data_IF_945812786548
#
_entry.id   IF_945812786548
#
_cell.length_a   1.000
_cell.length_b   1.000
_cell.length_c   1.000
_cell.angle_alpha   90.00
_cell.angle_beta   90.00
_cell.angle_gamma   90.00
#
_symmetry.space_group_name_H-M   'P 1'
#
loop_
_entity.id
_entity.type
_entity.pdbx_description
1 polymer ?
#
# COMPACT_ATOMS: atom_id res chain seq x y z
N UNK A 1 39.27 49.48 4.04
CA UNK A 1 39.52 48.27 4.85
C UNK A 1 38.51 47.68 5.94
N UNK A 2 38.15 46.49 5.58
CA UNK A 2 37.39 45.81 5.46
C UNK A 2 35.42 45.36 6.00
N UNK A 3 34.68 45.29 5.04
CA UNK A 3 32.88 45.30 4.60
C UNK A 3 32.83 43.87 5.13
N UNK A 4 32.02 44.00 6.26
CA UNK A 4 32.00 42.31 6.75
C UNK A 4 30.50 42.09 6.56
N UNK A 5 30.17 41.17 5.15
CA UNK A 5 29.05 40.59 5.18
C UNK A 5 28.92 39.34 6.32
N UNK A 6 27.63 39.42 7.23
CA UNK A 6 26.84 38.64 7.47
C UNK A 6 26.01 37.54 6.76
N UNK A 7 26.81 36.39 6.83
CA UNK A 7 25.61 36.02 5.96
C UNK A 7 24.65 34.83 7.04
N UNK A 8 23.60 34.80 7.00
CA UNK A 8 23.06 34.11 7.89
C UNK A 8 22.50 32.91 7.10
N UNK A 9 22.87 31.91 7.73
CA UNK A 9 22.69 30.68 7.73
C UNK A 9 20.91 30.34 7.87
N UNK A 10 20.21 30.34 6.47
CA UNK A 10 18.68 30.07 6.51
C UNK A 10 18.53 28.07 6.94
N UNK A 11 18.10 27.93 7.84
CA UNK A 11 18.03 25.96 8.29
C UNK A 11 17.65 25.26 7.17
N UNK A 12 18.09 23.99 7.55
CA UNK A 12 17.75 22.94 6.88
C UNK A 12 16.32 22.58 7.03
N UNK A 13 15.41 23.15 6.07
CA UNK A 13 13.86 22.36 6.72
C UNK A 13 14.25 20.82 6.32
N UNK A 14 14.34 19.83 7.25
CA UNK A 14 14.28 18.59 6.77
C UNK A 14 12.77 18.18 6.19
N UNK A 15 12.57 18.30 4.85
CA UNK A 15 11.29 17.70 4.02
C UNK A 15 11.39 16.42 4.53
N UNK A 16 10.18 15.89 5.41
CA UNK A 16 9.50 14.79 6.23
C UNK A 16 8.79 14.28 4.57
N UNK A 17 8.45 13.13 4.05
CA UNK A 17 7.82 12.25 3.53
C UNK A 17 6.13 12.67 4.11
N UNK A 18 5.37 13.52 4.36
CA UNK A 18 4.73 13.95 4.94
C UNK A 18 3.43 13.02 3.99
N UNK A 19 3.09 11.29 4.91
CA UNK A 19 1.85 11.00 4.14
C UNK A 19 0.68 11.63 4.43
N UNK A 20 0.27 12.47 3.53
CA UNK A 20 -0.65 13.34 3.45
C UNK A 20 -1.88 13.15 3.61
N UNK A 21 -2.30 12.98 4.98
CA UNK A 21 -3.74 12.38 5.04
C UNK A 21 -4.67 13.42 4.53
N UNK A 22 -5.30 13.12 3.91
CA UNK A 22 -6.53 13.76 3.15
C UNK A 22 -7.99 13.15 3.29
N UNK A 23 -9.51 13.94 3.81
CA UNK A 23 -10.31 13.51 3.94
C UNK A 23 -11.37 13.11 2.60
N UNK A 24 -11.77 12.02 3.02
CA UNK A 24 -13.16 11.40 2.44
C UNK A 24 -14.63 11.55 3.14
N UNK A 25 -15.47 11.70 2.46
CA UNK A 25 -16.75 11.59 3.15
C UNK A 25 -17.00 10.22 4.00
N UNK A 26 -17.17 10.29 5.22
CA UNK A 26 -17.78 9.94 6.66
C UNK A 26 -19.25 10.07 6.12
N UNK A 27 -19.87 8.60 5.68
CA UNK A 27 -20.86 8.10 5.83
C UNK A 27 -20.58 6.99 7.19
N UNK A 28 -21.23 8.05 8.11
CA UNK A 28 -21.17 7.00 9.74
C UNK A 28 -22.62 6.00 9.87
N UNK A 29 -22.52 4.71 9.37
CA UNK A 29 -22.77 3.45 9.73
C UNK A 29 -22.63 2.83 11.19
N UNK A 30 -23.22 2.73 11.72
CA UNK A 30 -23.30 2.79 13.07
C UNK A 30 -23.12 0.98 13.52
N UNK A 31 -22.24 0.37 13.26
CA UNK A 31 -22.30 -1.24 13.38
C UNK A 31 -22.16 -1.99 14.83
N UNK A 32 -23.22 -1.40 15.87
CA UNK A 32 -23.11 -1.96 16.92
C UNK A 32 -22.60 -3.81 17.19
N UNK A 33 -21.59 -3.94 18.17
CA UNK A 33 -20.99 -5.22 18.05
C UNK A 33 -21.36 -6.59 18.33
N UNK A 34 -21.09 -7.34 17.76
CA UNK A 34 -21.86 -8.93 18.66
C UNK A 34 -20.28 -9.75 18.38
N UNK A 35 -20.42 -9.98 19.99
CA UNK A 35 -19.26 -10.80 20.65
C UNK A 35 -19.23 -12.66 19.80
N UNK A 36 -18.64 -12.77 18.39
CA UNK A 36 -19.25 -14.63 18.20
C UNK A 36 -18.04 -15.07 18.97
N UNK A 37 -18.44 -16.05 20.20
CA UNK A 37 -17.76 -16.66 20.61
C UNK A 37 -17.47 -17.79 19.79
N UNK A 38 -16.88 -18.14 19.17
CA UNK A 38 -16.77 -19.60 18.55
C UNK A 38 -16.50 -20.96 19.50
N UNK A 39 -17.42 -21.27 20.09
CA UNK A 39 -17.50 -22.74 20.78
C UNK A 39 -16.61 -23.61 20.08
N UNK A 40 -15.60 -24.19 20.20
CA UNK A 40 -14.51 -24.74 19.97
C UNK A 40 -15.29 -26.02 20.38
N UNK A 41 -15.91 -27.14 19.79
CA UNK A 41 -16.08 -28.11 20.09
C UNK A 41 -15.31 -29.16 20.56
N UNK A 42 -14.16 -29.22 21.43
CA UNK A 42 -13.70 -30.16 22.14
C UNK A 42 -14.53 -31.67 22.37
N UNK A 43 -14.27 -32.48 21.20
CA UNK A 43 -14.79 -33.74 21.58
C UNK A 43 -13.58 -34.17 21.68
N UNK A 44 -13.20 -34.70 23.82
CA UNK A 44 -12.43 -34.96 23.99
C UNK A 44 -12.55 -36.87 23.70
N UNK A 45 -11.72 -37.11 23.04
CA UNK A 45 -11.89 -38.38 22.39
C UNK A 45 -10.59 -39.37 22.78
N UNK A 46 -9.81 -39.26 23.51
CA UNK A 46 -8.68 -40.48 23.54
C UNK A 46 -7.63 -39.40 23.32
N UNK A 47 -6.55 -39.46 24.36
CA UNK A 47 -5.60 -39.17 24.57
C UNK A 47 -4.27 -40.08 23.61
N UNK A 48 -4.06 -39.98 22.81
CA UNK A 48 -3.78 -40.85 21.74
C UNK A 48 -2.14 -40.02 20.84
N UNK A 49 -1.28 -40.30 20.79
CA UNK A 49 0.13 -40.08 20.58
C UNK A 49 0.26 -39.28 18.74
N UNK A 50 -1.49 -39.50 18.35
CA UNK A 50 -1.67 -39.19 16.96
C UNK A 50 -1.79 -37.57 16.69
N UNK A 51 -2.16 -36.94 17.66
CA UNK A 51 -2.52 -35.90 17.62
C UNK A 51 -1.12 -34.76 17.42
N UNK A 52 0.08 -35.05 17.88
CA UNK A 52 1.20 -34.64 17.66
C UNK A 52 2.15 -34.54 16.30
N UNK A 53 1.23 -35.31 15.38
CA UNK A 53 1.93 -35.46 14.53
C UNK A 53 1.14 -34.40 13.43
N UNK A 54 -0.06 -34.34 13.38
CA UNK A 54 -0.77 -33.47 13.13
C UNK A 54 -0.48 -32.32 13.43
N UNK A 55 0.05 -31.34 14.02
CA UNK A 55 0.50 -29.92 14.57
C UNK A 55 1.24 -29.45 13.31
N UNK A 56 2.41 -30.58 13.61
CA UNK A 56 3.54 -30.54 13.25
C UNK A 56 3.81 -30.03 11.38
N UNK A 57 2.86 -30.71 10.88
CA UNK A 57 3.05 -30.35 9.35
C UNK A 57 2.55 -28.80 8.59
N UNK A 58 1.71 -28.71 9.97
CA UNK A 58 0.96 -27.05 9.23
C UNK A 58 1.77 -25.64 9.25
N UNK A 59 3.06 -26.11 10.44
CA UNK A 59 4.25 -25.48 10.07
C UNK A 59 5.18 -25.55 9.52
N UNK A 60 5.59 -26.55 8.80
CA UNK A 60 6.69 -26.93 7.80
C UNK A 60 6.16 -26.61 6.53
N UNK A 61 4.93 -26.52 5.90
CA UNK A 61 4.94 -26.18 4.99
C UNK A 61 4.20 -24.32 4.21
N UNK A 62 3.94 -23.65 5.46
CA UNK A 62 4.02 -22.12 5.36
C UNK A 62 5.85 -21.52 4.87
N UNK A 63 7.15 -22.24 5.22
CA UNK A 63 8.30 -21.74 5.08
C UNK A 63 8.94 -22.22 3.35
N UNK A 64 8.08 -22.98 2.88
CA UNK A 64 8.31 -23.28 1.67
C UNK A 64 7.28 -22.44 0.71
N UNK A 65 6.52 -22.14 0.71
CA UNK A 65 6.37 -21.10 0.12
C UNK A 65 7.32 -20.05 -0.49
N UNK A 66 7.57 -20.04 -2.34
CA UNK A 66 8.07 -19.00 -2.59
C UNK A 66 7.83 -17.34 -2.38
N UNK A 67 8.83 -17.08 -1.35
CA UNK A 67 8.77 -15.50 -1.39
C UNK A 67 9.40 -14.70 -2.33
N UNK A 68 8.35 -14.00 -3.30
CA UNK A 68 8.45 -13.67 -4.17
C UNK A 68 9.50 -12.00 -3.69
N UNK A 69 11.19 -12.17 -4.45
CA UNK A 69 12.02 -11.38 -4.26
C UNK A 69 11.33 -9.97 -4.23
N UNK A 70 11.93 -8.86 -3.55
CA UNK A 70 11.67 -7.66 -4.23
C UNK A 70 12.29 -7.35 -5.29
N UNK A 71 11.76 -6.72 -6.42
CA UNK A 71 12.18 -6.60 -7.64
C UNK A 71 13.25 -5.48 -7.51
N UNK A 72 14.71 -5.93 -7.89
CA UNK A 72 15.69 -5.18 -7.59
C UNK A 72 15.99 -3.86 -8.50
N UNK A 73 15.59 -2.72 -8.02
CA UNK A 73 15.62 -1.51 -8.46
C UNK A 73 14.15 -0.88 -8.28
N UNK A 74 13.14 -1.35 -7.75
CA UNK A 74 12.01 -0.92 -7.88
C UNK A 74 11.28 -0.66 -6.94
N UNK A 75 10.27 0.17 -6.06
CA UNK A 75 9.80 0.25 -5.01
C UNK A 75 8.30 0.15 -5.26
N UNK A 76 7.83 -0.29 -3.99
CA UNK A 76 6.52 -0.66 -3.91
C UNK A 76 5.88 0.38 -3.23
N UNK A 77 4.43 0.48 -4.07
CA UNK A 77 3.80 1.66 -3.65
C UNK A 77 2.23 0.76 -3.42
N UNK A 78 1.50 1.40 -2.23
CA UNK A 78 0.70 0.24 -1.80
C UNK A 78 -0.56 1.63 -0.96
N UNK A 79 -1.61 1.41 -1.92
CA UNK A 79 -2.72 2.50 -1.12
C UNK A 79 -3.62 1.29 -0.47
N UNK A 80 -3.96 1.27 0.99
CA UNK A 80 -5.26 0.42 1.17
C UNK A 80 -6.82 1.02 1.46
N UNK A 81 -6.25 2.51 1.35
CA UNK A 81 -7.98 3.16 1.61
C UNK A 81 -8.81 2.61 0.03
N UNK A 82 -7.91 2.91 -1.04
CA UNK A 82 -7.89 3.28 -2.98
C UNK A 82 -8.25 0.79 -3.13
N UNK A 83 -7.29 0.50 -2.35
CA UNK A 83 -6.72 -0.76 -2.87
C UNK A 83 -6.37 -1.54 -3.96
N UNK A 84 -5.47 -0.20 -4.37
CA UNK A 84 -4.57 -0.28 -5.36
C UNK A 84 -3.04 -0.95 -4.99
N UNK A 85 -2.13 -1.08 -5.21
CA UNK A 85 -0.82 -1.39 -5.29
C UNK A 85 -0.25 -1.73 -6.56
N UNK A 86 1.22 -1.14 -6.94
CA UNK A 86 2.16 -0.85 -7.63
C UNK A 86 3.19 -0.85 -7.36
N UNK A 87 4.46 -0.91 -8.58
CA UNK A 87 6.13 -1.21 -7.84
C UNK A 87 6.78 0.15 -9.35
N UNK A 88 7.52 1.08 -8.67
CA UNK A 88 7.74 1.94 -9.84
C UNK A 88 9.27 2.22 -9.36
N UNK A 89 10.06 2.69 -11.07
CA UNK A 89 11.33 2.43 -10.26
C UNK A 89 12.19 3.42 -9.25
N UNK A 90 13.31 3.28 -8.75
CA UNK A 90 13.88 3.52 -7.39
C UNK A 90 14.42 4.69 -8.74
N UNK A 91 14.91 6.03 -7.59
CA UNK A 91 14.98 6.90 -8.23
C UNK A 91 13.53 8.20 -8.41
N UNK A 92 12.51 7.91 -8.54
CA UNK A 92 11.45 8.37 -8.59
C UNK A 92 10.45 9.43 -7.41
N UNK A 93 10.20 10.51 -7.03
CA UNK A 93 10.09 11.25 -6.20
C UNK A 93 8.46 11.37 -6.42
N UNK A 94 7.40 11.04 -5.48
CA UNK A 94 5.75 11.54 -5.25
C UNK A 94 6.10 13.31 -5.44
N UNK A 95 4.74 13.50 -6.28
CA UNK A 95 4.21 15.08 -6.38
C UNK A 95 2.43 15.11 -6.00
N UNK A 96 2.05 16.26 -5.33
CA UNK A 96 0.71 16.54 -4.89
C UNK A 96 0.19 16.99 -6.43
N UNK A 97 -0.56 16.70 -7.53
CA UNK A 97 -1.45 17.22 -8.03
C UNK A 97 -3.32 16.54 -7.63
N UNK A 98 -3.45 17.73 -8.23
CA UNK A 98 -5.15 18.26 -8.10
C UNK A 98 -5.84 17.07 -8.90
N UNK A 99 -6.32 16.21 -8.59
CA UNK A 99 -7.02 15.04 -9.26
C UNK A 99 -6.91 14.20 -9.56
N UNK A 100 -5.76 13.63 -9.43
CA UNK A 100 -5.24 12.21 -8.99
C UNK A 100 -5.25 11.78 -7.97
N UNK A 101 -4.66 10.84 -7.76
CA UNK A 101 -4.50 9.98 -6.53
C UNK A 101 -3.25 9.89 -5.86
N UNK A 102 -2.25 10.02 -6.95
CA UNK A 102 -0.72 9.35 -7.02
C UNK A 102 -0.06 10.07 -7.98
N UNK A 103 0.78 10.66 -8.21
CA UNK A 103 1.83 10.63 -9.36
C UNK A 103 3.31 11.04 -8.97
N UNK A 104 4.19 10.05 -9.87
CA UNK A 104 5.33 9.52 -9.57
C UNK A 104 6.10 10.62 -10.44
N UNK A 105 7.48 11.28 -10.35
CA UNK A 105 8.10 11.41 -11.54
C UNK A 105 9.80 11.29 -11.00
N UNK A 106 10.21 10.90 -12.06
CA UNK A 106 11.56 10.56 -12.21
C UNK A 106 12.54 11.71 -11.83
N UNK A 107 13.20 12.26 -11.16
CA UNK A 107 14.22 13.24 -10.28
C UNK A 107 15.40 13.48 -11.39
N UNK A 108 15.75 12.97 -12.28
CA UNK A 108 16.49 12.92 -13.25
C UNK A 108 15.97 13.42 -14.72
N UNK A 109 15.00 12.60 -14.88
CA UNK A 109 14.75 12.71 -16.70
C UNK A 109 12.52 13.23 -15.76
N UNK A 110 12.61 14.71 -15.47
CA UNK A 110 11.01 15.30 -15.33
C UNK A 110 9.90 14.84 -16.05
N UNK A 111 10.24 14.61 -17.19
CA UNK A 111 9.33 14.63 -18.28
C UNK A 111 8.65 13.01 -18.52
N UNK A 112 9.38 12.16 -17.74
CA UNK A 112 9.16 11.01 -17.52
C UNK A 112 8.16 10.91 -16.21
N UNK A 113 6.68 10.32 -16.01
CA UNK A 113 5.68 10.35 -14.96
C UNK A 113 4.44 9.00 -14.94
N UNK A 114 4.50 8.49 -13.63
CA UNK A 114 3.51 7.64 -13.92
C UNK A 114 2.48 7.98 -12.68
N UNK A 115 0.83 7.72 -13.10
CA UNK A 115 0.23 8.46 -12.12
C UNK A 115 -1.20 8.06 -12.20
N UNK A 116 -1.99 7.58 -10.98
CA UNK A 116 -2.63 7.12 -10.55
C UNK A 116 -4.52 7.87 -10.80
N UNK A 117 -5.54 7.45 -11.09
CA UNK A 117 -6.52 8.34 -10.94
C UNK A 117 -8.03 7.35 -10.94
N UNK A 118 -8.44 7.83 -9.79
CA UNK A 118 -9.34 6.90 -9.60
C UNK A 118 -11.00 7.99 -9.51
N UNK A 119 -11.28 7.15 -10.36
CA UNK A 119 -12.74 7.49 -10.88
C UNK A 119 -14.08 6.71 -10.60
N UNK A 120 -14.96 7.24 -10.07
CA UNK A 120 -16.25 6.84 -10.02
C UNK A 120 -16.97 6.13 -11.20
N UNK A 121 -17.23 4.78 -11.46
CA UNK A 121 -18.17 4.41 -12.72
C UNK A 121 -18.95 3.53 -12.43
N UNK A 122 -20.39 3.06 -12.99
CA UNK A 122 -21.33 2.43 -13.26
C UNK A 122 -21.11 1.43 -13.53
N UNK A 123 -19.57 0.99 -14.03
CA UNK A 123 -19.40 -0.48 -15.15
C UNK A 123 -19.07 -1.24 -14.00
N UNK A 124 -19.34 -2.51 -14.49
CA UNK A 124 -19.18 -3.58 -13.81
C UNK A 124 -17.44 -4.68 -14.55
N UNK A 125 -17.23 -4.12 -15.41
CA UNK A 125 -16.31 -4.63 -16.14
C UNK A 125 -15.60 -4.00 -17.16
N UNK A 126 -14.10 -3.70 -17.27
CA UNK A 126 -13.60 -2.82 -18.00
C UNK A 126 -14.14 -3.08 -19.69
N UNK A 127 -14.80 -4.30 -20.10
CA UNK A 127 -15.06 -4.67 -21.49
C UNK A 127 -16.29 -3.96 -21.80
N UNK A 128 -16.72 -3.43 -20.84
CA UNK A 128 -18.29 -2.52 -20.81
C UNK A 128 -17.61 -0.99 -21.90
N UNK A 129 -16.50 -0.87 -21.53
CA UNK A 129 -15.84 0.25 -22.35
C UNK A 129 -16.05 0.65 -23.49
N UNK A 130 -15.46 -1.25 -23.92
CA UNK A 130 -15.51 -1.52 -25.61
C UNK A 130 -14.04 -1.92 -25.70
N UNK A 131 -13.78 -2.10 -26.71
CA UNK A 131 -12.26 -2.29 -27.06
C UNK A 131 -11.41 -1.46 -27.21
N UNK A 132 -10.43 -1.78 -27.08
CA UNK A 132 -8.57 -0.98 -26.60
C UNK A 132 -8.52 0.01 -28.20
N UNK A 133 -8.59 0.99 -28.48
CA UNK A 133 -8.74 2.15 -29.19
C UNK A 133 -10.30 2.60 -30.11
N UNK A 134 -10.67 2.71 -29.62
CA UNK A 134 -12.44 2.48 -30.41
C UNK A 134 -12.92 4.23 -29.79
#
# INVERSE_FOLDING_TARGET
>A
MQSTCHRSQTGLEQVTPQAVRRPHLSSKAQQKGCKRQAIICQASSGQGRRQALEAAAVVAIGSLLPRAAAAKGYVPAKDQQDGYSFIYPFGWQEVSVTGQDVVYKDIIEPLESASVAVAATDKATVEDYGALGE
#
